data_IF_952240341010
#
_entry.id   IF_952240341010
#
_cell.length_a   1.000
_cell.length_b   1.000
_cell.length_c   1.000
_cell.angle_alpha   90.00
_cell.angle_beta   90.00
_cell.angle_gamma   90.00
#
_symmetry.space_group_name_H-M   'P 1'
#
loop_
_entity.id
_entity.type
_entity.pdbx_description
1 polymer ?
#
# COMPACT_ATOMS: atom_id res chain seq x y z
N UNK A 1 -15.41 23.73 -4.12
CA UNK A 1 -15.72 23.56 -3.21
C UNK A 1 -15.12 23.22 -1.70
N UNK A 2 -16.40 23.10 -0.86
CA UNK A 2 -16.32 23.46 0.43
C UNK A 2 -15.34 23.07 1.40
N UNK A 3 -14.43 22.23 1.06
CA UNK A 3 -13.15 21.54 2.49
C UNK A 3 -12.52 22.74 3.09
N UNK A 4 -12.65 22.10 4.16
CA UNK A 4 -11.71 23.08 5.27
C UNK A 4 -10.16 22.80 4.87
N UNK A 5 -9.64 22.13 4.06
CA UNK A 5 -7.92 21.52 3.68
C UNK A 5 -7.93 20.53 3.48
N UNK A 6 -6.78 20.47 2.51
CA UNK A 6 -6.07 19.18 1.89
C UNK A 6 -4.99 18.93 2.34
N UNK A 7 -4.60 17.58 2.16
CA UNK A 7 -3.67 16.73 2.85
C UNK A 7 -3.40 15.85 1.69
N UNK A 8 -1.98 16.12 1.42
CA UNK A 8 -0.72 14.76 0.48
C UNK A 8 -0.26 13.86 0.80
N UNK A 9 -0.99 12.75 0.76
CA UNK A 9 0.56 11.84 1.08
C UNK A 9 1.34 11.47 0.14
N UNK A 10 2.43 11.71 -0.38
CA UNK A 10 2.90 11.65 -1.73
C UNK A 10 4.55 11.17 -1.21
N UNK A 11 5.13 10.42 -2.21
CA UNK A 11 6.64 10.12 -1.70
C UNK A 11 7.41 11.02 -2.40
N UNK A 12 7.33 12.07 -3.48
CA UNK A 12 8.05 13.36 -3.74
C UNK A 12 7.91 14.50 -3.29
N UNK A 13 9.32 14.73 -2.80
CA UNK A 13 9.06 15.66 -2.11
C UNK A 13 9.15 17.53 -3.00
N UNK A 14 8.11 18.54 -2.63
CA UNK A 14 7.76 19.39 -3.45
C UNK A 14 7.62 18.73 -4.87
N UNK A 15 6.53 17.99 -5.25
CA UNK A 15 5.66 17.75 -6.31
C UNK A 15 5.16 18.88 -5.86
N UNK A 16 4.07 18.93 -7.43
CA UNK A 16 2.97 19.88 -7.37
C UNK A 16 1.81 19.40 -6.46
N UNK A 17 1.16 18.28 -6.16
CA UNK A 17 0.33 17.80 -5.19
C UNK A 17 0.99 18.10 -3.68
N UNK A 18 2.22 17.96 -3.47
CA UNK A 18 2.55 18.48 -2.02
C UNK A 18 2.55 20.01 -1.80
N UNK A 19 2.83 20.64 -3.05
CA UNK A 19 2.70 22.39 -2.76
C UNK A 19 1.50 23.10 -3.09
N UNK A 20 0.43 22.17 -3.07
CA UNK A 20 -1.05 22.19 -3.86
C UNK A 20 -1.41 22.53 -2.72
N UNK A 21 -1.30 21.52 -1.52
CA UNK A 21 -1.73 21.00 -0.43
C UNK A 21 -1.72 21.68 0.76
N UNK A 22 -2.26 21.90 1.76
CA UNK A 22 -2.30 22.30 3.01
C UNK A 22 -1.36 22.03 4.04
N UNK A 23 -1.20 20.72 3.92
CA UNK A 23 -1.18 19.59 4.70
C UNK A 23 0.13 18.21 3.74
N UNK A 24 1.05 17.63 4.27
CA UNK A 24 1.82 16.60 3.53
C UNK A 24 2.09 15.61 4.08
N UNK A 25 2.05 14.67 4.05
CA UNK A 25 2.67 13.10 4.88
C UNK A 25 3.08 12.88 3.81
N UNK A 26 4.90 12.45 4.11
CA UNK A 26 5.82 12.11 2.72
C UNK A 26 5.95 10.79 3.27
N UNK A 27 6.07 10.16 1.96
CA UNK A 27 5.85 8.17 2.67
C UNK A 27 7.14 7.52 2.84
N UNK A 28 8.16 8.29 2.12
CA UNK A 28 9.80 8.49 2.22
C UNK A 28 10.04 6.95 1.91
N UNK A 29 9.73 6.51 0.84
CA UNK A 29 10.13 4.98 0.52
C UNK A 29 11.30 5.43 -0.75
N UNK A 30 11.71 6.73 -0.77
CA UNK A 30 12.59 6.30 -1.75
C UNK A 30 12.72 6.45 -3.22
N UNK A 31 13.45 6.60 -4.00
CA UNK A 31 12.91 6.57 -5.64
C UNK A 31 12.47 5.41 -6.11
N UNK A 32 11.21 5.30 -6.50
CA UNK A 32 11.05 3.82 -7.48
C UNK A 32 11.05 4.31 -9.02
N UNK A 33 12.10 3.26 -9.37
CA UNK A 33 12.51 3.41 -10.31
C UNK A 33 11.35 2.29 -11.57
N UNK A 34 10.59 1.06 -11.10
CA UNK A 34 9.94 0.17 -11.80
C UNK A 34 8.73 0.91 -11.69
N UNK A 35 8.06 0.81 -13.19
CA UNK A 35 6.68 1.31 -13.69
C UNK A 35 5.76 0.92 -13.06
N UNK A 36 6.06 -0.22 -12.51
CA UNK A 36 4.71 -0.59 -11.34
C UNK A 36 5.18 -0.40 -10.07
N UNK A 37 4.35 -0.18 -9.52
CA UNK A 37 4.16 0.84 -8.05
C UNK A 37 4.39 -0.15 -7.04
N UNK A 38 5.28 -0.58 -5.97
CA UNK A 38 5.69 -1.57 -5.02
C UNK A 38 5.72 -0.63 -3.61
N UNK A 39 7.34 -0.76 -3.55
CA UNK A 39 7.01 0.62 -2.48
C UNK A 39 6.39 1.52 -1.93
N UNK A 40 5.95 1.97 -2.59
CA UNK A 40 5.16 3.40 -2.91
C UNK A 40 3.64 2.74 -2.23
N UNK A 41 3.35 2.17 -2.80
CA UNK A 41 1.79 1.36 -2.62
C UNK A 41 1.89 0.75 -0.88
N UNK A 42 2.41 -0.23 -0.83
CA UNK A 42 2.86 -0.35 0.60
C UNK A 42 3.12 0.44 2.12
N UNK A 43 3.65 1.98 1.22
CA UNK A 43 4.07 2.98 2.21
C UNK A 43 3.30 4.00 2.27
N UNK A 44 2.25 3.84 1.16
CA UNK A 44 0.79 4.81 1.64
C UNK A 44 0.32 4.18 2.53
N UNK A 45 -0.12 2.88 2.41
CA UNK A 45 -0.78 2.04 3.40
C UNK A 45 -0.74 2.15 5.16
N UNK A 46 0.93 2.14 5.17
CA UNK A 46 1.48 2.73 6.11
C UNK A 46 0.93 4.03 6.48
N UNK A 47 1.37 4.78 5.97
CA UNK A 47 0.82 6.32 6.23
C UNK A 47 -0.74 6.72 6.73
N UNK A 48 -1.35 5.74 5.62
CA UNK A 48 -2.72 6.04 5.71
C UNK A 48 -3.25 4.95 7.23
N UNK A 49 -2.70 4.43 7.66
CA UNK A 49 -2.97 3.54 8.89
C UNK A 49 -2.76 4.35 10.24
N UNK A 50 -1.40 5.38 9.78
CA UNK A 50 -0.48 5.96 10.98
C UNK A 50 -2.34 7.37 10.90
N UNK A 51 -2.33 8.03 9.77
CA UNK A 51 -3.58 8.67 10.00
C UNK A 51 -5.41 8.28 10.60
N UNK A 52 -5.26 6.90 10.26
CA UNK A 52 -6.32 6.42 11.11
C UNK A 52 -5.92 6.46 12.66
N UNK A 53 -5.12 6.22 13.13
CA UNK A 53 -4.52 5.98 14.64
C UNK A 53 -4.84 7.82 15.13
N UNK A 54 -4.61 8.56 14.64
CA UNK A 54 -4.23 9.78 14.80
C UNK A 54 -5.55 10.41 14.77
N UNK A 55 -6.40 9.87 13.85
CA UNK A 55 -8.63 10.54 13.65
C UNK A 55 -8.64 10.03 15.11
N UNK A 56 -8.35 8.49 14.73
CA UNK A 56 -9.46 7.62 16.22
C UNK A 56 -8.91 8.75 17.76
N UNK A 57 -7.40 8.43 17.74
CA UNK A 57 -7.37 9.68 19.00
C UNK A 57 -7.87 10.91 19.09
N UNK A 58 -7.90 11.91 18.03
CA UNK A 58 -8.67 13.23 17.92
C UNK A 58 -10.12 13.24 18.10
N UNK A 59 -10.67 12.07 17.75
CA UNK A 59 -12.13 11.79 17.79
C UNK A 59 -12.62 11.08 18.90
N UNK A 60 -11.40 11.18 20.21
CA UNK A 60 -11.91 10.57 21.30
C UNK A 60 -12.34 9.03 21.39
N UNK A 61 -12.24 8.33 19.95
CA UNK A 61 -12.28 6.77 20.05
C UNK A 61 -11.48 5.89 21.40
N UNK A 62 -11.70 5.21 21.77
CA UNK A 62 -11.14 3.97 22.42
C UNK A 62 -9.65 4.05 22.41
N UNK A 63 -8.48 4.28 23.41
CA UNK A 63 -6.95 4.38 23.36
C UNK A 63 -6.77 2.55 22.59
N UNK A 64 -7.42 2.02 22.60
CA UNK A 64 -7.18 0.59 22.05
C UNK A 64 -6.62 0.58 20.50
N UNK A 65 -7.58 1.00 20.04
CA UNK A 65 -7.56 1.58 18.46
C UNK A 65 -6.42 1.99 18.25
N UNK A 66 -6.14 2.71 18.69
CA UNK A 66 -4.24 3.38 18.34
C UNK A 66 -3.41 2.74 18.76
N UNK A 67 -3.50 1.71 19.92
CA UNK A 67 -2.51 1.00 20.16
C UNK A 67 -2.15 -0.20 19.51
N UNK A 68 -3.39 -0.78 18.99
CA UNK A 68 -3.40 -2.43 17.92
C UNK A 68 -2.89 -1.78 16.51
N UNK A 69 -3.12 -0.29 15.99
CA UNK A 69 -2.59 -0.31 14.71
C UNK A 69 -0.85 0.22 14.98
N UNK A 70 -0.77 0.85 16.22
CA UNK A 70 1.19 1.24 16.45
C UNK A 70 1.42 -0.10 16.29
N UNK A 71 1.39 -1.13 17.03
CA UNK A 71 2.21 -3.05 17.79
C UNK A 71 1.87 -3.51 15.90
N UNK A 72 0.92 -3.36 15.16
CA UNK A 72 0.90 -3.91 14.35
C UNK A 72 1.84 -3.36 12.86
N UNK A 73 1.97 -2.07 13.45
CA UNK A 73 2.96 -1.51 12.46
C UNK A 73 4.15 -1.20 12.82
N UNK A 74 4.93 -1.36 14.13
CA UNK A 74 5.87 -1.80 14.37
C UNK A 74 6.05 -3.05 14.33
N UNK A 75 5.37 -4.21 13.96
CA UNK A 75 5.51 -5.78 13.41
C UNK A 75 5.84 -5.79 12.21
N UNK A 76 5.48 -4.62 11.42
CA UNK A 76 5.19 -4.90 9.70
C UNK A 76 6.37 -5.08 9.14
N UNK A 77 7.77 -4.36 9.25
CA UNK A 77 9.03 -4.51 8.82
C UNK A 77 9.62 -5.69 8.95
N UNK A 78 9.52 -6.79 9.91
CA UNK A 78 9.90 -7.92 10.35
C UNK A 78 9.24 -9.11 9.56
N UNK A 79 8.04 -8.74 9.76
CA UNK A 79 6.46 -9.71 8.67
C UNK A 79 6.65 -9.67 7.16
N UNK A 80 7.32 -8.14 6.56
CA UNK A 80 7.53 -8.08 5.39
C UNK A 80 8.69 -9.00 5.10
N UNK A 81 9.74 -9.04 5.55
CA UNK A 81 10.99 -9.90 5.53
C UNK A 81 11.03 -10.96 5.59
N UNK A 82 9.98 -11.56 6.70
CA UNK A 82 9.39 -12.66 6.51
C UNK A 82 8.56 -13.38 5.15
N UNK A 83 7.51 -12.50 5.07
CA UNK A 83 7.31 -12.73 3.61
C UNK A 83 7.88 -12.65 2.48
N UNK A 84 9.11 -12.07 2.46
CA UNK A 84 9.91 -12.10 0.80
C UNK A 84 10.55 -13.06 1.51
N UNK A 85 11.01 -14.03 2.38
CA UNK A 85 11.72 -15.56 2.68
C UNK A 85 10.81 -16.54 1.49
N UNK A 86 9.59 -16.55 1.28
CA UNK A 86 8.90 -16.95 0.11
C UNK A 86 8.96 -16.88 -1.12
N UNK A 87 9.81 -16.24 -1.66
CA UNK A 87 10.57 -16.14 -3.11
C UNK A 87 10.68 -17.64 -3.25
N UNK A 88 11.27 -17.98 -3.31
CA UNK A 88 11.64 -19.23 -4.50
C UNK A 88 10.43 -20.00 -4.04
N UNK A 89 9.43 -20.21 -3.14
CA UNK A 89 7.99 -20.63 -3.14
C UNK A 89 7.05 -20.32 -4.48
N UNK A 90 7.12 -19.04 -4.67
CA UNK A 90 6.56 -18.16 -5.36
C UNK A 90 7.23 -18.16 -7.03
N UNK A 91 8.38 -18.34 -7.33
CA UNK A 91 8.90 -18.47 -8.15
C UNK A 91 8.26 -19.33 -8.86
N UNK A 92 8.74 -20.75 -8.05
CA UNK A 92 7.98 -21.84 -8.37
C UNK A 92 6.44 -22.19 -9.15
N UNK A 93 5.21 -21.29 -8.06
CA UNK A 93 4.50 -21.54 -8.45
C UNK A 93 3.71 -20.56 -9.86
N UNK A 94 4.80 -19.27 -10.29
CA UNK A 94 4.94 -18.69 -11.76
C UNK A 94 4.80 -19.54 -12.57
N UNK A 95 5.37 -20.25 -12.73
CA UNK A 95 5.55 -21.59 -13.74
C UNK A 95 4.02 -22.11 -14.05
N UNK A 96 3.17 -22.59 -13.54
CA UNK A 96 1.93 -22.60 -14.06
C UNK A 96 1.32 -21.36 -14.72
N UNK A 97 1.74 -20.10 -14.43
CA UNK A 97 0.64 -18.75 -15.35
C UNK A 97 1.38 -18.72 -16.91
N UNK A 98 2.91 -19.42 -16.96
CA UNK A 98 3.80 -19.46 -18.17
C UNK A 98 3.20 -19.06 -19.45
N UNK A 99 1.80 -19.95 -19.27
CA UNK A 99 1.39 -20.11 -21.03
C UNK A 99 -0.02 -19.76 -20.73
N UNK A 100 -0.59 -18.65 -19.58
CA UNK A 100 -1.74 -18.47 -19.23
C UNK A 100 -2.19 -16.94 -19.92
N UNK A 101 -3.30 -16.64 -20.15
CA UNK A 101 -3.60 -15.58 -20.99
C UNK A 101 -4.49 -14.76 -20.13
N UNK A 102 -5.13 -15.58 -19.15
CA UNK A 102 -5.95 -14.99 -17.98
C UNK A 102 -5.83 -15.41 -16.73
N UNK A 103 -6.01 -14.00 -16.05
CA UNK A 103 -6.06 -14.72 -14.24
C UNK A 103 -7.68 -14.14 -13.50
N UNK A 104 -8.13 -14.72 -12.51
CA UNK A 104 -9.10 -14.07 -11.60
C UNK A 104 -8.39 -13.75 -9.92
N UNK A 105 -8.72 -12.31 -9.79
CA UNK A 105 -8.23 -12.10 -8.37
C UNK A 105 -9.54 -11.98 -7.17
N UNK A 106 -9.15 -12.76 -6.48
CA UNK A 106 -10.36 -12.79 -5.85
C UNK A 106 -10.52 -12.05 -4.32
N UNK A 107 -10.78 -10.92 -3.57
CA UNK A 107 -10.43 -10.73 -2.26
C UNK A 107 -12.07 -9.88 -1.28
N UNK A 108 -12.23 -10.45 0.11
CA UNK A 108 -13.20 -9.91 0.23
C UNK A 108 -12.90 -8.90 1.80
N UNK A 109 -13.69 -7.57 1.53
CA UNK A 109 -13.62 -6.62 2.73
C UNK A 109 -11.94 -5.75 2.34
N UNK A 110 -11.16 -5.92 3.53
CA UNK A 110 -10.30 -5.00 3.17
C UNK A 110 -8.90 -5.34 2.66
N UNK A 111 -9.56 -6.95 1.85
CA UNK A 111 -8.44 -7.57 0.68
C UNK A 111 -8.50 -7.33 -0.37
N UNK A 112 -10.24 -6.87 -0.90
CA UNK A 112 -10.94 -6.72 -2.15
C UNK A 112 -9.94 -5.90 -2.56
N UNK A 113 -9.94 -3.90 -2.16
CA UNK A 113 -8.58 -3.52 -3.01
C UNK A 113 -7.36 -4.02 -3.03
N UNK A 114 -6.29 -5.12 -2.36
CA UNK A 114 -5.42 -6.18 -2.29
C UNK A 114 -5.66 -7.05 -3.55
N UNK A 115 -6.44 -7.23 -4.27
CA UNK A 115 -6.75 -8.46 -5.26
C UNK A 115 -6.71 -7.28 -6.41
N UNK A 116 -7.46 -6.81 -6.49
CA UNK A 116 -7.33 -5.48 -7.72
C UNK A 116 -5.89 -4.89 -7.70
N UNK A 117 -5.29 -4.60 -6.62
CA UNK A 117 -3.41 -4.16 -6.62
C UNK A 117 -2.87 -5.33 -7.63
N UNK A 118 -3.11 -6.48 -7.27
CA UNK A 118 -2.67 -8.02 -7.48
C UNK A 118 -2.92 -8.35 -9.12
N UNK A 119 -4.24 -7.90 -9.39
CA UNK A 119 -4.45 -8.17 -10.70
C UNK A 119 -3.57 -7.00 -12.00
N UNK A 120 -3.74 -5.45 -10.99
CA UNK A 120 -3.03 -4.53 -11.80
C UNK A 120 -1.59 -4.90 -12.23
N UNK A 121 -1.03 -5.39 -10.96
CA UNK A 121 0.47 -5.77 -11.27
C UNK A 121 0.76 -6.79 -12.23
N UNK A 122 0.23 -7.83 -11.70
CA UNK A 122 0.17 -8.67 -13.22
C UNK A 122 0.03 -9.09 -14.03
N UNK A 123 -1.02 -7.93 -14.66
CA UNK A 123 -1.24 -7.05 -16.14
C UNK A 123 -0.32 -6.25 -16.34
N UNK A 124 -0.08 -5.42 -15.52
CA UNK A 124 1.65 -4.57 -16.08
C UNK A 124 2.52 -4.83 -16.10
N UNK A 125 3.22 -6.35 -15.77
CA UNK A 125 4.16 -6.47 -16.19
C UNK A 125 4.10 -8.14 -17.06
N UNK A 126 3.33 -8.66 -17.00
CA UNK A 126 3.43 -9.94 -17.80
C UNK A 126 2.41 -10.03 -18.70
N UNK A 127 1.53 -8.71 -19.15
CA UNK A 127 0.33 -8.98 -20.13
C UNK A 127 -1.13 -9.95 -20.19
N UNK A 128 -0.85 -10.60 -18.90
CA UNK A 128 -1.53 -11.54 -18.67
C UNK A 128 -3.18 -10.47 -18.50
N UNK A 129 -4.20 -10.86 -18.91
CA UNK A 129 -5.45 -10.66 -18.66
C UNK A 129 -6.49 -10.56 -17.61
N UNK A 130 -6.08 -10.14 -16.43
CA UNK A 130 -6.74 -10.14 -15.51
C UNK A 130 -8.36 -9.68 -15.57
#
# INVERSE_FOLDING_TARGET
MGYLGSLAICNVPGSSLVRESDLAMMTNAGTEIGVASTKAFTTQLTVLLMLVAKLARLKGLDASIEHDIVHGLQALPSRIEQMLSQDKRIEALAEDFSDKHHALFLGRGDQYPIALEGALKLKEISYIHG
#
